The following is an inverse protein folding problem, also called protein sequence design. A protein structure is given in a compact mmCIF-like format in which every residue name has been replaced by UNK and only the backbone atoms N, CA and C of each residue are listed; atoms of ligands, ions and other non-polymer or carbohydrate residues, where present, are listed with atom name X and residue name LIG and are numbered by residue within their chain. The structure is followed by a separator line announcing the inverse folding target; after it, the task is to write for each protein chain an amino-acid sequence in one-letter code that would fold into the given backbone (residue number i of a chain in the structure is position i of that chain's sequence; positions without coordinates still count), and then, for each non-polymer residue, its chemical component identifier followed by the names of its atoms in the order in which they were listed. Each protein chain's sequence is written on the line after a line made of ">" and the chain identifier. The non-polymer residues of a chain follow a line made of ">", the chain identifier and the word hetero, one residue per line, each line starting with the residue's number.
data_IF_274968639802
#
_entry.id   IF_274968639802
#
_cell.length_a   1.000
_cell.length_b   1.000
_cell.length_c   1.000
_cell.angle_alpha   90.00
_cell.angle_beta   90.00
_cell.angle_gamma   90.00
#
_symmetry.space_group_name_H-M   'P 1'
#
loop_
_entity.id
_entity.type
_entity.pdbx_description
1 polymer ?
#
# COMPACT_ATOMS: atom_id res chain seq x y z
N UNK A 1 19.56 -6.76 -12.53
CA UNK A 1 19.07 -7.77 -11.88
C UNK A 1 18.63 -9.21 -12.62
N UNK A 2 18.61 -10.52 -12.41
CA UNK A 2 18.14 -11.50 -13.31
C UNK A 2 16.79 -11.62 -12.20
N UNK A 3 15.60 -11.90 -12.81
CA UNK A 3 14.51 -12.10 -11.92
C UNK A 3 13.93 -13.90 -12.10
N UNK A 4 13.29 -14.38 -10.83
CA UNK A 4 13.52 -15.57 -10.56
C UNK A 4 12.85 -16.36 -11.78
N UNK A 5 13.70 -17.55 -12.01
CA UNK A 5 12.77 -18.62 -12.81
C UNK A 5 11.82 -19.84 -12.34
N UNK A 6 12.76 -20.18 -11.23
CA UNK A 6 11.96 -21.25 -10.57
C UNK A 6 12.40 -21.14 -8.88
N UNK A 7 11.40 -20.13 -8.58
CA UNK A 7 11.92 -19.79 -7.30
C UNK A 7 11.32 -20.69 -6.12
N UNK A 8 12.18 -20.74 -4.81
CA UNK A 8 12.04 -22.06 -3.47
C UNK A 8 12.12 -21.30 -2.71
N UNK A 9 11.39 -21.29 -0.88
CA UNK A 9 11.31 -21.28 -0.16
C UNK A 9 12.31 -22.40 0.62
N UNK A 10 13.07 -22.00 1.08
CA UNK A 10 13.64 -22.40 2.58
C UNK A 10 12.93 -22.53 3.61
N UNK A 11 12.83 -23.63 4.70
CA UNK A 11 12.47 -23.05 5.87
C UNK A 11 13.28 -22.00 7.11
N UNK A 12 14.36 -21.32 6.54
CA UNK A 12 14.62 -20.08 6.99
C UNK A 12 13.97 -19.14 6.38
N UNK A 13 12.63 -19.26 5.34
CA UNK A 13 11.78 -17.72 5.33
C UNK A 13 12.11 -17.46 4.32
N UNK A 14 13.55 -17.90 3.69
CA UNK A 14 14.35 -16.94 2.74
C UNK A 14 13.69 -17.89 0.64
N UNK A 15 13.37 -16.95 -0.38
CA UNK A 15 13.34 -17.33 -1.29
C UNK A 15 14.39 -17.36 -2.36
N UNK A 16 14.96 -18.14 -2.96
CA UNK A 16 16.34 -18.60 -3.63
C UNK A 16 15.67 -18.92 -4.92
N UNK A 17 16.38 -18.99 -5.88
CA UNK A 17 16.01 -19.65 -6.73
C UNK A 17 16.96 -20.89 -7.42
N UNK A 18 15.99 -22.03 -7.90
CA UNK A 18 16.36 -23.81 -7.00
C UNK A 18 17.65 -23.89 -7.76
N UNK A 19 18.08 -23.82 -9.06
CA UNK A 19 19.29 -23.95 -9.78
C UNK A 19 20.53 -23.89 -8.59
N UNK A 20 20.40 -22.08 -8.44
CA UNK A 20 21.20 -21.35 -7.52
C UNK A 20 21.47 -22.54 -6.09
N UNK A 21 20.69 -22.22 -5.25
CA UNK A 21 20.30 -23.23 -4.03
C UNK A 21 20.28 -24.42 -4.13
N UNK A 22 20.23 -25.19 -4.84
CA UNK A 22 20.40 -26.65 -4.89
C UNK A 22 22.26 -26.94 -5.47
N UNK A 23 22.79 -25.80 -6.06
CA UNK A 23 24.24 -25.96 -6.64
C UNK A 23 25.17 -25.64 -5.33
N UNK A 24 24.40 -24.35 -4.41
CA UNK A 24 25.23 -23.82 -2.82
C UNK A 24 25.17 -25.06 -1.81
N UNK A 25 24.14 -25.49 -1.73
CA UNK A 25 23.74 -26.75 -0.88
C UNK A 25 24.40 -27.83 -1.16
N UNK A 26 24.40 -28.09 -2.77
CA UNK A 26 25.66 -29.71 -2.65
C UNK A 26 27.09 -29.14 -2.79
N UNK A 27 27.44 -28.18 -2.45
CA UNK A 27 28.45 -27.63 -2.15
C UNK A 27 29.29 -27.80 -0.94
N UNK A 28 28.10 -26.64 -0.16
CA UNK A 28 28.40 -26.25 1.30
C UNK A 28 27.22 -26.55 2.12
N UNK A 29 26.42 -27.51 1.87
CA UNK A 29 25.27 -28.53 2.45
C UNK A 29 25.13 -27.07 3.84
N UNK A 30 24.76 -25.76 3.28
CA UNK A 30 24.56 -24.45 4.59
C UNK A 30 23.33 -23.61 3.48
N UNK A 31 22.51 -23.22 3.99
CA UNK A 31 21.98 -21.47 4.08
C UNK A 31 22.93 -20.40 2.87
N UNK A 32 22.94 -19.76 2.36
CA UNK A 32 24.16 -18.76 1.88
C UNK A 32 23.86 -17.99 2.67
N UNK A 33 22.67 -17.15 3.84
CA UNK A 33 22.38 -16.44 4.36
C UNK A 33 22.49 -16.52 5.89
N UNK A 34 21.82 -17.49 5.86
CA UNK A 34 22.34 -17.62 7.58
C UNK A 34 23.57 -18.76 8.16
N UNK A 35 24.16 -19.64 7.18
CA UNK A 35 25.44 -20.62 7.47
C UNK A 35 24.94 -21.38 8.04
N UNK A 36 23.45 -21.97 8.67
CA UNK A 36 23.10 -22.78 9.33
C UNK A 36 22.97 -23.89 8.30
N UNK A 37 22.95 -25.45 8.53
CA UNK A 37 22.64 -26.56 7.82
C UNK A 37 21.26 -26.56 6.93
N UNK A 38 21.34 -26.73 5.38
CA UNK A 38 20.20 -26.74 4.85
C UNK A 38 20.24 -28.02 4.04
N UNK A 39 18.83 -29.05 3.87
CA UNK A 39 19.23 -29.61 2.71
C UNK A 39 18.21 -29.44 1.65
N UNK A 40 18.16 -29.94 0.38
CA UNK A 40 17.33 -29.85 -0.75
C UNK A 40 15.91 -30.49 -0.70
N UNK A 41 15.82 -31.34 0.45
CA UNK A 41 14.03 -31.72 0.64
C UNK A 41 13.45 -30.68 1.60
N UNK A 42 14.47 -29.60 1.99
CA UNK A 42 13.72 -28.47 2.73
C UNK A 42 13.60 -27.12 2.21
N UNK A 43 13.26 -26.74 0.86
CA UNK A 43 13.26 -26.60 -0.49
C UNK A 43 11.62 -26.60 -1.33
N UNK A 44 10.82 -25.58 -0.65
CA UNK A 44 9.25 -25.56 -1.28
C UNK A 44 8.96 -24.92 -2.19
N UNK A 45 8.63 -25.14 -3.54
CA UNK A 45 8.28 -24.42 -4.40
C UNK A 45 7.16 -22.93 -4.52
N UNK A 46 7.82 -21.94 -4.57
CA UNK A 46 6.97 -20.97 -4.47
C UNK A 46 5.82 -21.12 -6.15
N UNK A 47 5.08 -21.29 -5.74
CA UNK A 47 4.05 -21.08 -7.35
C UNK A 47 3.90 -19.84 -7.59
N UNK A 48 3.65 -19.34 -6.28
CA UNK A 48 3.02 -17.48 -6.42
C UNK A 48 4.18 -17.11 -7.20
N UNK A 49 5.47 -16.47 -6.65
CA UNK A 49 6.73 -15.94 -7.22
C UNK A 49 6.87 -16.36 -8.32
N UNK A 50 6.67 -17.68 -8.79
CA UNK A 50 7.29 -17.93 -10.04
C UNK A 50 6.31 -17.87 -11.00
N UNK A 51 4.87 -17.92 -10.63
CA UNK A 51 3.74 -17.29 -11.96
C UNK A 51 4.33 -15.87 -12.19
N UNK A 52 4.48 -14.98 -10.55
CA UNK A 52 4.74 -13.61 -11.04
C UNK A 52 5.62 -13.37 -11.87
N UNK A 53 6.71 -13.87 -11.46
CA UNK A 53 7.86 -13.73 -12.23
C UNK A 53 8.16 -14.27 -13.96
N UNK A 54 7.16 -15.59 -14.01
CA UNK A 54 6.69 -16.07 -15.78
C UNK A 54 5.88 -14.60 -16.16
N UNK A 55 5.30 -13.56 -15.45
CA UNK A 55 4.55 -12.77 -15.69
C UNK A 55 5.09 -11.47 -16.63
N UNK A 56 6.07 -11.50 -15.36
CA UNK A 56 7.01 -9.97 -15.73
C UNK A 56 8.07 -10.16 -16.61
N UNK A 57 8.37 -11.38 -17.15
CA UNK A 57 9.05 -12.10 -18.66
C UNK A 57 8.39 -12.20 -19.85
N UNK A 58 7.38 -12.07 -19.38
CA UNK A 58 6.24 -12.22 -20.16
C UNK A 58 5.65 -10.81 -20.71
N UNK A 59 5.62 -9.56 -19.78
CA UNK A 59 5.07 -8.56 -20.11
C UNK A 59 5.32 -7.81 -21.32
N UNK A 60 4.98 -7.91 -22.32
CA UNK A 60 5.59 -7.16 -23.43
C UNK A 60 5.15 -5.95 -23.34
N UNK A 61 5.91 -4.89 -22.78
CA UNK A 61 5.80 -3.91 -22.65
C UNK A 61 5.15 -2.72 -24.64
N UNK A 62 4.03 -3.19 -24.77
CA UNK A 62 3.40 -2.03 -25.75
C UNK A 62 3.06 -0.51 -25.54
N UNK A 63 4.20 0.17 -25.49
CA UNK A 63 4.01 1.17 -25.51
C UNK A 63 3.29 1.61 -27.50
N UNK A 64 1.67 2.19 -26.83
CA UNK A 64 1.05 2.96 -27.67
C UNK A 64 1.73 4.22 -28.17
N UNK A 65 2.94 4.59 -28.32
CA UNK A 65 3.25 5.43 -29.17
C UNK A 65 2.55 5.34 -30.53
N UNK A 66 1.73 6.77 -30.18
CA UNK A 66 0.93 7.18 -31.46
C UNK A 66 2.37 7.78 -32.47
N UNK A 67 2.61 7.27 -33.88
CA UNK A 67 3.24 7.35 -34.62
C UNK A 67 3.73 8.53 -35.02
N UNK A 68 4.49 9.59 -34.43
CA UNK A 68 4.32 11.10 -34.76
C UNK A 68 5.45 11.18 -35.50
N UNK A 69 4.99 11.25 -36.61
CA UNK A 69 5.69 11.63 -38.03
C UNK A 69 6.62 13.07 -37.43
N UNK A 70 7.76 12.29 -36.75
CA UNK A 70 9.05 13.55 -36.76
C UNK A 70 10.03 13.71 -38.18
N UNK A 71 9.34 14.68 -38.94
CA UNK A 71 9.88 15.80 -39.97
C UNK A 71 11.38 15.93 -39.23
N UNK A 72 12.76 15.54 -39.49
CA UNK A 72 13.98 16.18 -38.80
C UNK A 72 14.17 17.24 -39.85
N UNK A 73 14.35 18.36 -39.58
CA UNK A 73 14.87 19.68 -40.19
C UNK A 73 15.88 19.45 -40.39
N UNK A 74 16.25 20.22 -41.86
CA UNK A 74 17.80 19.54 -43.12
C UNK A 74 18.89 19.99 -42.12
N UNK A 75 19.83 19.12 -41.83
CA UNK A 75 20.84 19.54 -41.40
C UNK A 75 21.69 20.87 -41.90
N UNK A 76 21.55 21.76 -40.85
CA UNK A 76 22.69 22.63 -41.33
C UNK A 76 24.06 22.47 -41.09
N UNK A 77 24.79 22.38 -42.36
CA UNK A 77 25.98 22.29 -42.17
C UNK A 77 26.68 23.55 -41.21
N UNK A 78 27.81 23.29 -40.23
CA UNK A 78 27.88 24.65 -39.48
C UNK A 78 29.17 25.58 -40.39
N UNK A 79 29.01 26.63 -39.53
CA UNK A 79 30.12 27.63 -39.82
C UNK A 79 30.53 28.24 -38.54
N UNK A 80 32.46 27.91 -37.82
CA UNK A 80 32.51 28.21 -37.10
C UNK A 80 32.69 29.86 -36.97
N UNK A 81 32.55 30.24 -36.01
CA UNK A 81 33.36 31.39 -35.20
C UNK A 81 33.67 31.67 -33.78
N UNK A 82 34.90 31.88 -33.60
CA UNK A 82 35.46 31.96 -32.33
C UNK A 82 35.15 33.88 -31.70
N UNK A 83 34.80 34.18 -31.27
CA UNK A 83 35.85 35.39 -30.54
C UNK A 83 35.64 34.82 -28.89
N UNK A 84 36.56 35.65 -27.85
CA UNK A 84 36.72 35.74 -27.14
C UNK A 84 37.05 36.99 -26.20
N UNK A 85 36.26 37.54 -25.27
CA UNK A 85 36.29 38.82 -24.47
C UNK A 85 35.77 38.63 -23.30
N UNK A 86 36.59 38.57 -22.15
CA UNK A 86 36.44 39.52 -21.02
C UNK A 86 36.27 40.46 -20.74
N UNK A 87 36.19 41.55 -19.62
CA UNK A 87 36.45 41.50 -18.24
C UNK A 87 35.70 41.76 -16.98
N UNK A 88 37.12 41.68 -16.03
CA UNK A 88 36.99 42.14 -14.26
C UNK A 88 35.48 42.48 -14.12
N UNK A 89 35.01 42.48 -12.67
CA UNK A 89 35.87 41.93 -11.53
C UNK A 89 35.09 43.09 -10.48
N UNK A 90 35.86 43.01 -8.92
CA UNK A 90 35.25 43.47 -7.89
C UNK A 90 33.75 43.17 -7.18
N UNK A 91 33.96 42.12 -6.10
CA UNK A 91 34.27 42.57 -4.35
C UNK A 91 33.15 43.20 -3.99
N UNK A 92 32.59 42.86 -3.31
CA UNK A 92 32.54 42.77 -1.32
C UNK A 92 31.72 41.88 -0.35
N UNK A 93 32.68 41.56 0.56
CA UNK A 93 31.56 40.90 1.85
C UNK A 93 31.79 42.35 2.61
N UNK A 94 30.45 41.77 4.19
CA UNK A 94 30.33 42.33 5.35
C UNK A 94 29.28 42.88 5.48
N UNK A 95 28.93 42.69 6.68
CA UNK A 95 29.06 41.76 8.37
C UNK A 95 27.82 42.81 8.74
N UNK A 96 27.28 41.64 10.55
CA UNK A 96 26.83 41.83 11.00
C UNK A 96 25.54 42.77 11.46
N UNK A 97 25.37 42.74 12.41
CA UNK A 97 23.53 43.25 12.95
C UNK A 97 24.38 44.35 13.89
N UNK A 98 23.45 45.47 14.75
CA UNK A 98 22.90 44.05 15.70
C UNK A 98 21.69 44.72 16.52
N UNK A 99 21.03 44.75 17.66
CA UNK A 99 19.79 44.96 18.06
C UNK A 99 19.36 46.16 18.92
N UNK A 100 18.19 46.13 19.11
CA UNK A 100 17.64 47.07 20.30
C UNK A 100 16.08 46.92 19.74
N UNK A 101 14.91 47.43 21.02
CA UNK A 101 15.05 47.58 22.45
C UNK A 101 13.87 47.83 23.03
N UNK A 102 13.27 47.75 24.32
CA UNK A 102 12.21 47.61 25.04
C UNK A 102 11.36 48.71 25.27
N UNK A 103 10.03 48.67 25.58
CA UNK A 103 9.11 49.73 25.88
C UNK A 103 7.63 48.93 26.06
N UNK A 104 6.65 48.66 27.27
CA UNK A 104 6.80 49.73 28.52
C UNK A 104 5.81 48.69 29.55
N UNK A 105 4.94 49.51 30.10
CA UNK A 105 3.91 48.48 31.21
C UNK A 105 2.65 48.93 31.37
N UNK A 106 1.67 48.50 31.58
CA UNK A 106 0.72 48.07 32.86
C UNK A 106 -0.96 48.84 32.41
N UNK A 107 -1.96 48.13 33.03
CA UNK A 107 -3.53 48.46 33.12
C UNK A 107 -4.03 48.46 32.38
N UNK A 108 -5.08 46.76 33.14
CA UNK A 108 -6.11 46.79 33.63
C UNK A 108 -7.90 47.44 32.56
N UNK A 109 -8.36 46.50 31.66
CA UNK A 109 -9.83 46.82 31.48
C UNK A 109 -9.76 45.49 31.01
N UNK A 110 -10.86 45.32 32.50
CA UNK A 110 -11.35 43.29 32.22
C UNK A 110 -12.98 43.62 31.82
N UNK A 111 -13.92 42.42 31.18
CA UNK A 111 -15.25 41.64 31.65
C UNK A 111 -16.05 41.94 30.41
N UNK A 112 -16.01 42.77 28.88
CA UNK A 112 -17.10 42.73 28.46
C UNK A 112 -16.76 42.21 26.45
N UNK A 113 -15.27 42.06 26.80
CA UNK A 113 -14.65 42.02 25.15
C UNK A 113 -14.21 40.28 24.69
N UNK A 114 -14.51 39.59 25.99
CA UNK A 114 -14.39 38.07 25.67
C UNK A 114 -14.95 37.25 24.94
N UNK A 115 -16.44 37.62 24.81
CA UNK A 115 -17.16 36.68 23.99
C UNK A 115 -17.30 37.01 22.50
N UNK A 116 -16.80 37.88 22.25
CA UNK A 116 -16.65 38.44 20.47
C UNK A 116 -15.09 38.58 20.12
N UNK A 117 -14.47 37.90 21.13
CA UNK A 117 -12.77 37.51 20.65
C UNK A 117 -12.47 35.89 19.97
N UNK A 118 -13.55 35.62 21.35
CA UNK A 118 -13.74 34.12 20.80
C UNK A 118 -13.94 33.58 19.78
N UNK A 119 -15.47 34.29 19.44
CA UNK A 119 -15.91 33.97 18.02
C UNK A 119 -15.11 34.03 16.94
N UNK A 120 -14.71 35.31 17.24
CA UNK A 120 -13.54 35.77 16.24
C UNK A 120 -12.65 34.64 15.72
N UNK A 121 -11.67 34.03 17.01
CA UNK A 121 -10.37 33.34 17.14
C UNK A 121 -10.91 31.78 16.56
N UNK A 122 -12.28 31.09 16.65
CA UNK A 122 -13.09 30.13 16.28
C UNK A 122 -12.83 30.22 14.93
N UNK A 123 -13.87 31.53 14.22
CA UNK A 123 -14.03 31.24 12.72
C UNK A 123 -12.89 31.94 12.13
N UNK A 124 -11.52 32.28 12.63
CA UNK A 124 -10.47 32.74 11.74
C UNK A 124 -9.18 30.82 12.04
N UNK A 125 -9.78 30.41 13.08
CA UNK A 125 -9.10 29.24 13.15
C UNK A 125 -9.76 27.83 11.95
N UNK A 126 -11.19 27.80 11.80
CA UNK A 126 -12.01 27.43 10.33
C UNK A 126 -11.40 27.90 9.34
N UNK A 127 -11.51 29.20 9.26
CA UNK A 127 -10.77 29.65 7.89
C UNK A 127 -9.69 28.93 7.37
N UNK A 128 -8.31 29.26 8.30
CA UNK A 128 -7.19 28.35 8.60
C UNK A 128 -7.00 26.93 7.85
N UNK A 129 -7.97 26.21 8.94
CA UNK A 129 -8.30 24.92 8.29
C UNK A 129 -9.10 24.72 6.80
N UNK A 130 -9.23 25.61 6.39
CA UNK A 130 -10.16 25.53 5.14
C UNK A 130 -9.04 25.74 3.77
N UNK A 131 -8.02 26.11 4.58
CA UNK A 131 -7.04 27.15 3.60
C UNK A 131 -5.47 26.31 3.96
N UNK A 132 -5.51 25.05 4.49
CA UNK A 132 -4.15 24.46 4.68
C UNK A 132 -4.28 23.48 3.62
N UNK A 133 -5.07 23.04 2.77
CA UNK A 133 -5.46 21.90 2.01
C UNK A 133 -3.78 22.29 0.36
N UNK A 134 -3.29 22.91 0.65
CA UNK A 134 -1.93 23.06 -0.85
C UNK A 134 -0.59 23.41 0.11
N UNK A 135 -0.06 22.73 0.78
CA UNK A 135 1.20 22.65 1.45
C UNK A 135 2.18 22.00 -0.47
N UNK A 136 2.21 22.72 -1.26
CA UNK A 136 3.39 23.13 -2.15
C UNK A 136 4.82 22.95 -1.95
N UNK A 137 4.80 21.00 -1.63
CA UNK A 137 6.19 20.25 -1.28
C UNK A 137 7.37 20.63 -2.50
N UNK A 138 8.26 21.98 -2.19
CA UNK A 138 9.31 21.40 -3.31
C UNK A 138 10.65 20.96 -2.76
N UNK A 139 10.47 19.64 -2.32
CA UNK A 139 11.11 18.72 -2.18
C UNK A 139 11.34 17.78 -3.49
N UNK A 140 13.01 17.15 -3.38
CA UNK A 140 13.42 16.05 -4.77
C UNK A 140 12.27 14.90 -4.98
N UNK A 141 11.72 15.61 -6.26
CA UNK A 141 10.53 14.32 -6.34
C UNK A 141 11.16 13.18 -6.62
N UNK A 142 11.08 11.96 -5.58
CA UNK A 142 9.88 10.53 -6.35
C UNK A 142 8.54 11.25 -5.85
N UNK A 143 7.65 11.13 -7.20
CA UNK A 143 6.37 10.84 -7.28
C UNK A 143 6.18 9.66 -7.10
N UNK A 144 5.78 8.79 -6.11
CA UNK A 144 4.63 7.42 -6.26
C UNK A 144 3.72 7.89 -6.98
N UNK A 145 3.38 8.04 -8.36
CA UNK A 145 2.11 8.07 -8.76
C UNK A 145 1.20 6.94 -7.77
N UNK A 146 0.10 7.42 -7.22
CA UNK A 146 -0.99 6.22 -7.27
C UNK A 146 -1.84 6.34 -8.08
N UNK A 147 -1.31 5.17 -8.94
CA UNK A 147 -1.75 4.70 -9.88
C UNK A 147 -3.30 4.70 -9.43
N UNK A 148 -4.32 5.47 -10.09
CA UNK A 148 -6.09 5.22 -9.89
C UNK A 148 -5.71 3.39 -9.83
N UNK A 149 -6.34 2.73 -9.48
CA UNK A 149 -6.53 1.49 -9.28
C UNK A 149 -7.12 0.67 -10.66
N UNK A 150 -6.35 -0.15 -11.60
CA UNK A 150 -6.48 -0.61 -12.84
C UNK A 150 -8.13 -0.65 -12.78
N UNK A 151 -8.65 -0.06 -13.63
CA UNK A 151 -10.24 -0.59 -13.96
C UNK A 151 -10.80 -1.81 -14.39
N UNK A 152 -10.42 -2.85 -13.76
CA UNK A 152 -10.25 -4.21 -14.06
C UNK A 152 -11.32 -4.52 -14.14
N UNK A 153 -12.16 -4.64 -15.28
CA UNK A 153 -13.48 -5.14 -15.34
C UNK A 153 -13.24 -6.66 -14.96
N UNK A 154 -13.82 -7.36 -14.35
CA UNK A 154 -13.98 -8.85 -14.16
C UNK A 154 -15.26 -9.30 -14.98
N UNK A 155 -15.06 -10.47 -15.77
CA UNK A 155 -16.24 -11.20 -16.12
C UNK A 155 -16.88 -11.92 -15.36
N UNK A 156 -16.72 -12.16 -14.03
CA UNK A 156 -17.57 -12.63 -12.87
C UNK A 156 -17.10 -11.91 -11.41
N UNK A 157 -18.54 -11.72 -11.30
CA UNK A 157 -19.03 -10.95 -10.07
C UNK A 157 -19.56 -11.92 -8.58
N UNK A 158 -18.85 -12.05 -7.75
CA UNK A 158 -19.86 -12.49 -6.50
C UNK A 158 -19.97 -11.59 -5.70
N UNK A 159 -21.29 -11.27 -4.87
CA UNK A 159 -21.54 -10.47 -3.61
C UNK A 159 -22.54 -11.09 -2.65
N UNK A 160 -22.11 -10.64 -1.51
CA UNK A 160 -23.21 -10.69 -0.44
C UNK A 160 -23.04 -9.51 0.85
N UNK A 161 -24.08 -10.19 1.40
CA UNK A 161 -24.18 -8.75 2.24
C UNK A 161 -24.54 -9.30 4.01
N UNK A 162 -23.80 -8.87 4.60
CA UNK A 162 -23.89 -9.78 6.43
C UNK A 162 -24.25 -8.44 7.37
N UNK A 163 -23.65 -8.54 8.28
CA UNK A 163 -23.59 -7.52 9.92
C UNK A 163 -23.05 -7.85 10.89
N UNK A 164 -21.88 -7.21 11.44
CA UNK A 164 -21.60 -7.36 12.67
C UNK A 164 -22.38 -6.80 13.72
N UNK A 165 -22.66 -7.27 14.60
CA UNK A 165 -23.40 -7.72 15.92
C UNK A 165 -22.92 -8.42 17.16
N UNK A 166 -23.27 -7.76 18.27
CA UNK A 166 -22.59 -8.26 19.99
C UNK A 166 -22.82 -9.24 19.90
N UNK A 167 -23.74 -10.43 19.10
CA UNK A 167 -23.69 -11.23 19.20
C UNK A 167 -22.50 -12.30 18.18
N UNK A 168 -21.73 -11.69 17.32
CA UNK A 168 -20.47 -11.67 16.65
C UNK A 168 -19.46 -11.98 17.47
N UNK A 169 -18.64 -13.27 17.40
CA UNK A 169 -17.40 -13.68 17.98
C UNK A 169 -16.53 -12.78 17.90
N UNK A 170 -15.19 -12.39 18.79
CA UNK A 170 -14.37 -11.59 18.93
C UNK A 170 -12.98 -12.14 18.63
N UNK A 171 -12.50 -10.87 17.91
CA UNK A 171 -11.18 -11.58 16.79
C UNK A 171 -10.15 -10.66 17.81
N UNK A 172 -9.03 -11.16 18.53
CA UNK A 172 -7.50 -10.95 18.28
C UNK A 172 -6.71 -10.23 16.84
N UNK A 173 -6.73 -8.73 16.63
CA UNK A 173 -6.45 -8.99 15.09
C UNK A 173 -4.61 -9.14 15.25
N UNK A 174 -4.04 -9.52 14.16
CA UNK A 174 -2.42 -9.83 13.82
C UNK A 174 -1.96 -8.80 14.19
N UNK A 175 -0.86 -9.19 14.56
CA UNK A 175 -0.06 -7.84 14.92
C UNK A 175 0.65 -7.34 13.83
N UNK A 176 0.45 -5.74 13.65
CA UNK A 176 0.31 -5.09 12.63
C UNK A 176 -1.01 -4.08 12.59
N UNK A 177 -2.11 -4.76 13.29
CA UNK A 177 -2.95 -3.61 13.61
C UNK A 177 -2.76 -2.66 14.68
N UNK A 178 -2.89 -0.94 14.07
CA UNK A 178 -2.73 0.02 14.96
C UNK A 178 -3.49 -0.07 16.35
N UNK A 179 -4.62 -1.11 16.74
CA UNK A 179 -4.66 -1.07 18.05
C UNK A 179 -4.99 -2.45 18.47
N UNK A 180 -4.32 -3.01 19.65
CA UNK A 180 -4.14 -4.09 19.74
C UNK A 180 -5.42 -4.24 21.53
N UNK A 181 -6.24 -4.60 20.81
CA UNK A 181 -8.03 -4.34 21.92
C UNK A 181 -8.69 -6.04 20.97
N UNK A 182 -9.14 -6.57 22.06
CA UNK A 182 -9.34 -7.95 21.82
C UNK A 182 -10.98 -8.02 21.85
N UNK A 183 -11.74 -6.88 21.36
CA UNK A 183 -12.91 -6.50 21.05
C UNK A 183 -13.55 -6.06 20.07
N UNK A 184 -12.90 -6.47 18.55
CA UNK A 184 -13.05 -6.40 17.41
C UNK A 184 -13.94 -7.43 17.07
N UNK A 185 -15.51 -7.07 16.64
CA UNK A 185 -16.31 -8.13 16.12
C UNK A 185 -16.36 -8.87 14.78
N UNK A 186 -16.23 -9.92 14.45
CA UNK A 186 -16.19 -10.77 13.35
C UNK A 186 -16.66 -11.54 13.24
N UNK A 187 -16.87 -11.36 11.57
CA UNK A 187 -17.59 -13.55 10.88
C UNK A 187 -16.85 -13.71 10.29
N UNK A 188 -16.55 -15.06 9.95
CA UNK A 188 -15.56 -15.64 8.45
C UNK A 188 -16.80 -16.10 7.82
N UNK A 189 -16.56 -15.63 6.53
CA UNK A 189 -16.94 -16.49 5.34
C UNK A 189 -16.14 -17.74 4.79
N UNK A 190 -16.76 -18.60 4.64
CA UNK A 190 -15.86 -19.37 3.78
C UNK A 190 -16.14 -19.23 2.05
N UNK A 191 -15.28 -19.37 1.46
CA UNK A 191 -15.11 -18.93 -0.03
C UNK A 191 -14.11 -20.01 -0.87
N UNK A 192 -15.05 -20.99 -2.06
CA UNK A 192 -14.52 -21.54 -2.52
C UNK A 192 -13.67 -20.70 -3.82
N UNK A 193 -12.76 -20.61 -4.70
CA UNK A 193 -12.32 -19.72 -5.76
C UNK A 193 -12.37 -21.25 -6.35
N UNK A 194 -13.22 -21.59 -7.61
CA UNK A 194 -13.22 -22.70 -8.65
C UNK A 194 -11.75 -22.44 -9.56
N UNK A 195 -10.87 -21.31 -9.93
CA UNK A 195 -10.33 -21.04 -10.54
C UNK A 195 -9.33 -20.03 -10.57
N UNK A 196 -7.84 -20.87 -11.12
CA UNK A 196 -6.74 -19.75 -10.40
C UNK A 196 -6.76 -18.45 -11.48
N UNK A 197 -6.34 -17.57 -10.66
CA UNK A 197 -6.46 -15.89 -11.44
C UNK A 197 -6.18 -14.78 -11.05
N UNK A 198 -6.39 -13.83 -11.02
CA UNK A 198 -6.68 -12.41 -10.39
C UNK A 198 -7.71 -12.46 -9.79
N UNK A 199 -8.02 -12.01 -8.50
CA UNK A 199 -9.34 -11.97 -7.23
C UNK A 199 -9.13 -10.31 -7.03
N UNK A 200 -10.32 -9.41 -6.96
CA UNK A 200 -10.12 -8.45 -6.34
C UNK A 200 -11.36 -8.64 -5.20
N UNK A 201 -11.31 -8.59 -3.69
CA UNK A 201 -12.10 -8.36 -2.80
C UNK A 201 -12.82 -7.03 -1.99
N UNK A 202 -13.64 -6.07 -2.15
CA UNK A 202 -13.49 -5.40 -1.69
C UNK A 202 -15.26 -4.73 -0.87
N UNK A 203 -15.14 -4.26 0.23
CA UNK A 203 -16.25 -4.03 0.94
C UNK A 203 -16.93 -2.95 0.57
N UNK A 204 -17.81 -2.71 1.55
CA UNK A 204 -18.49 -1.29 1.41
C UNK A 204 -19.71 -1.29 2.21
N UNK A 205 -19.45 -0.42 3.33
CA UNK A 205 -20.28 -0.09 4.16
C UNK A 205 -20.55 1.46 4.41
N UNK A 206 -20.88 1.68 5.90
CA UNK A 206 -20.48 3.45 7.06
C UNK A 206 -19.77 3.12 7.80
N UNK A 207 -18.95 1.72 7.89
CA UNK A 207 -18.22 1.84 9.36
C UNK A 207 -17.13 1.31 8.41
N UNK A 208 -15.89 1.77 9.41
CA UNK A 208 -14.62 1.41 8.68
C UNK A 208 -14.34 0.24 8.82
N UNK A 209 -13.90 -0.62 8.00
CA UNK A 209 -13.66 -2.37 7.96
C UNK A 209 -12.91 -2.42 7.46
N UNK A 210 -12.03 -3.74 8.27
CA UNK A 210 -10.78 -4.14 8.20
C UNK A 210 -10.61 -6.02 7.63
N UNK A 211 -10.64 -6.25 6.44
CA UNK A 211 -10.79 -7.54 5.70
C UNK A 211 -9.41 -8.03 5.86
N UNK A 212 -9.58 -9.28 6.53
CA UNK A 212 -7.86 -10.42 6.40
C UNK A 212 -8.75 -11.78 5.27
N UNK A 213 -8.35 -12.24 4.51
CA UNK A 213 -8.12 -13.69 4.04
C UNK A 213 -6.60 -14.66 4.26
N UNK A 214 -7.45 -15.74 4.55
CA UNK A 214 -7.31 -16.44 5.65
C UNK A 214 -6.93 -18.11 4.07
N UNK A 215 -5.98 -18.85 4.33
CA UNK A 215 -6.22 -19.94 3.47
C UNK A 215 -6.99 -20.96 4.57
N UNK A 216 -7.39 -21.91 4.38
CA UNK A 216 -8.48 -22.96 5.15
C UNK A 216 -7.20 -24.28 5.80
N UNK A 217 -6.93 -24.27 6.89
CA UNK A 217 -7.91 -23.79 8.04
C UNK A 217 -8.05 -22.32 8.46
N UNK A 218 -8.40 -21.66 9.29
CA UNK A 218 -8.46 -20.05 9.91
C UNK A 218 -8.62 -20.63 11.25
N UNK A 219 -7.81 -20.39 12.07
CA UNK A 219 -7.87 -20.01 14.09
C UNK A 219 -7.80 -18.57 14.75
N UNK A 220 -9.14 -18.34 14.92
CA UNK A 220 -8.96 -16.97 15.78
C UNK A 220 -8.20 -16.72 16.44
N UNK A 221 -7.12 -17.81 17.53
CA UNK A 221 -6.42 -18.16 18.27
C UNK A 221 -5.10 -17.50 17.95
N UNK A 222 -4.30 -17.64 16.62
CA UNK A 222 -3.67 -17.88 16.25
C UNK A 222 -3.99 -17.14 14.55
N UNK A 223 -4.31 -15.56 14.97
CA UNK A 223 -4.52 -14.53 13.56
C UNK A 223 -3.26 -14.65 12.85
N UNK A 224 -2.11 -14.71 12.40
CA UNK A 224 -1.24 -14.59 11.77
C UNK A 224 -0.83 -15.88 11.22
N UNK A 225 -1.40 -17.20 11.52
CA UNK A 225 -1.02 -18.64 10.60
C UNK A 225 -2.48 -18.39 9.47
N UNK A 226 -1.81 -19.10 8.17
CA UNK A 226 -2.52 -19.17 7.18
C UNK A 226 -3.24 -17.86 6.80
N UNK A 227 -2.45 -16.64 7.08
CA UNK A 227 -2.58 -14.91 6.62
C UNK A 227 -2.12 -14.91 5.16
N UNK A 228 -3.47 -14.73 4.46
CA UNK A 228 -2.18 -14.27 2.75
C UNK A 228 -2.57 -12.94 2.75
N UNK A 229 -3.30 -11.98 2.96
CA UNK A 229 -3.99 -10.77 2.71
C UNK A 229 -4.56 -10.03 3.35
N UNK A 230 -4.03 -8.80 3.91
CA UNK A 230 -5.04 -7.94 4.92
C UNK A 230 -5.23 -6.66 4.18
N UNK A 231 -6.72 -6.34 4.51
CA UNK A 231 -6.60 -4.59 4.19
C UNK A 231 -7.98 -3.59 4.84
N UNK A 232 -7.37 -2.42 5.48
CA UNK A 232 -9.16 -2.03 5.87
C UNK A 232 -9.13 -0.51 4.92
N UNK A 233 -8.36 0.26 4.51
CA UNK A 233 -8.29 1.59 3.95
C UNK A 233 -8.28 1.13 2.50
N UNK A 234 -7.32 0.65 1.74
CA UNK A 234 -8.11 0.73 0.53
C UNK A 234 -8.67 1.08 -0.52
N UNK A 235 -9.81 0.49 -0.71
CA UNK A 235 -11.16 0.81 -1.30
C UNK A 235 -11.21 1.84 -1.09
N UNK A 236 -10.90 3.11 0.22
CA UNK A 236 -11.25 4.01 0.11
C UNK A 236 -12.32 4.42 0.36
N UNK A 237 -13.34 5.74 1.34
CA UNK A 237 -14.07 5.62 2.63
C UNK A 237 -14.21 4.56 3.37
N UNK A 238 -13.17 4.35 4.04
CA UNK A 238 -12.59 3.78 5.04
C UNK A 238 -13.06 1.92 4.93
N UNK A 239 -13.32 1.55 3.59
CA UNK A 239 -13.40 -0.13 2.99
C UNK A 239 -12.31 -0.77 2.49
N UNK A 240 -12.10 -1.69 2.91
CA UNK A 240 -10.95 -2.85 2.70
C UNK A 240 -10.75 -3.06 0.83
N UNK A 241 -9.62 -3.22 0.18
CA UNK A 241 -9.56 -3.66 -0.88
C UNK A 241 -8.42 -4.76 -0.85
N UNK A 242 -8.46 -5.81 -0.90
CA UNK A 242 -7.91 -6.80 -0.97
C UNK A 242 -7.43 -7.33 -2.51
N UNK A 243 -6.21 -7.70 -2.94
CA UNK A 243 -6.37 -7.71 -4.65
C UNK A 243 -5.15 -8.60 -4.66
N UNK A 244 -4.90 -9.83 -5.20
CA UNK A 244 -4.42 -10.68 -5.52
C UNK A 244 -4.50 -12.25 -6.54
N UNK A 245 -3.26 -12.52 -6.64
CA UNK A 245 -3.60 -14.10 -7.07
C UNK A 245 -3.98 -15.37 -5.98
N UNK A 246 -5.17 -16.08 -6.32
CA UNK A 246 -5.75 -16.99 -5.88
C UNK A 246 -5.51 -18.30 -6.42
N UNK A 247 -5.65 -19.26 -5.83
CA UNK A 247 -5.16 -20.66 -6.52
C UNK A 247 -6.79 -21.15 -5.98
N UNK A 248 -7.36 -22.45 -7.33
CA UNK A 248 -8.79 -23.06 -7.03
C UNK A 248 -8.24 -23.75 -5.41
N UNK A 249 -9.06 -23.07 -4.72
CA UNK A 249 -8.98 -23.87 -3.26
C UNK A 249 -10.01 -22.82 -2.06
N UNK A 250 -10.03 -23.83 -1.17
CA UNK A 250 -11.11 -23.21 0.12
C UNK A 250 -10.44 -21.99 0.89
N UNK A 251 -10.55 -20.88 1.41
CA UNK A 251 -10.50 -19.67 1.52
C UNK A 251 -11.41 -19.30 3.05
N UNK A 252 -11.04 -18.48 3.67
CA UNK A 252 -11.56 -17.84 5.02
C UNK A 252 -11.45 -16.45 4.96
N UNK A 253 -12.54 -15.52 4.61
CA UNK A 253 -12.72 -14.15 4.21
C UNK A 253 -12.98 -13.53 5.77
N UNK A 254 -12.15 -13.46 6.90
CA UNK A 254 -12.79 -12.57 7.91
C UNK A 254 -12.78 -11.02 7.90
N UNK A 255 -13.98 -10.94 8.02
CA UNK A 255 -14.71 -9.46 7.81
C UNK A 255 -15.05 -8.77 9.67
N UNK A 256 -13.93 -7.56 10.06
CA UNK A 256 -14.17 -7.01 11.05
C UNK A 256 -14.13 -5.52 10.89
N UNK A 257 -13.77 -5.12 12.02
CA UNK A 257 -13.96 -3.48 11.85
C UNK A 257 -12.49 -3.23 12.27
N UNK A 258 -12.01 -1.72 11.38
CA UNK A 258 -10.85 -0.99 12.21
C UNK A 258 -10.71 -0.78 14.04
N UNK A 259 -11.87 -0.39 14.28
CA UNK A 259 -11.75 0.01 15.69
C UNK A 259 -12.49 -0.92 16.63
N UNK A 260 -12.88 -1.05 17.46
CA UNK A 260 -13.26 -2.46 18.72
C UNK A 260 -14.85 -1.56 18.60
N UNK A 261 -15.38 -2.97 19.26
CA UNK A 261 -16.70 -2.57 19.61
C UNK A 261 -17.63 -2.14 18.89
N UNK A 262 -17.40 -1.51 17.16
CA UNK A 262 -17.91 -1.49 16.43
C UNK A 262 -18.90 -2.29 15.93
N UNK A 263 -20.03 -2.03 15.23
CA UNK A 263 -21.25 -2.85 14.54
C UNK A 263 -22.10 -2.64 13.43
N UNK A 264 -22.31 -3.19 12.77
CA UNK A 264 -23.43 -2.43 11.41
C UNK A 264 -23.09 -3.57 10.24
N UNK A 265 -24.31 -3.00 9.40
CA UNK A 265 -24.18 -3.67 7.92
C UNK A 265 -23.12 -3.50 7.10
N UNK A 266 -22.89 -4.97 6.24
CA UNK A 266 -22.25 -4.39 4.90
C UNK A 266 -22.22 -5.12 4.09
N UNK A 267 -21.57 -4.91 2.73
CA UNK A 267 -21.42 -5.95 1.67
C UNK A 267 -20.24 -5.70 1.10
N UNK A 268 -20.03 -7.05 0.81
CA UNK A 268 -18.48 -8.22 0.17
C UNK A 268 -18.90 -7.93 -1.24
N UNK A 269 -18.04 -7.40 -2.08
CA UNK A 269 -17.90 -7.37 -3.50
C UNK A 269 -16.71 -8.55 -4.13
N UNK A 270 -16.65 -9.33 -4.83
CA UNK A 270 -15.49 -10.52 -5.05
C UNK A 270 -15.78 -10.84 -6.83
N UNK A 271 -14.67 -10.01 -7.16
CA UNK A 271 -14.40 -9.77 -8.77
C UNK A 271 -12.84 -10.69 -9.10
N UNK A 272 -13.15 -11.60 -10.40
CA UNK A 272 -12.63 -12.04 -10.44
C UNK A 272 -12.80 -12.79 -11.76
N UNK A 273 -11.83 -14.16 -12.34
CA UNK A 273 -12.02 -15.06 -13.70
C UNK A 273 -13.46 -15.35 -14.06
N UNK A 274 -13.93 -16.13 -12.67
CA UNK A 274 -14.95 -16.95 -12.23
C UNK A 274 -15.74 -16.69 -11.10
N UNK A 275 -16.82 -16.60 -11.03
CA UNK A 275 -17.77 -16.74 -9.61
C UNK A 275 -16.79 -17.74 -8.42
N UNK A 276 -16.41 -16.95 -7.34
CA UNK A 276 -16.54 -17.52 -6.04
C UNK A 276 -18.05 -18.51 -5.46
N UNK A 277 -17.71 -19.79 -4.75
CA UNK A 277 -18.59 -20.40 -4.46
C UNK A 277 -18.56 -20.08 -2.97
N UNK A 278 -19.56 -19.73 -2.35
CA UNK A 278 -19.69 -18.87 -0.66
C UNK A 278 -20.31 -20.22 -0.03
N UNK A 279 -19.91 -20.33 1.37
CA UNK A 279 -20.40 -21.38 1.98
C UNK A 279 -21.16 -20.54 3.59
#
# INVERSE_FOLDING_TARGET
>A
MELFRDPVIANDGRVYEREAITKWINEHGTSPFTRQPLQLSELEPDDHLRQLAARHRNSVVSYNAQPSTVTLPPLRTGSRNANRIYPQGTTNATAAGPANASCSKSCICIFIFCGVIVLAITLTIVIVLVQSGSSKATGNGYSYSTSTPLNIIFNASTNFSAALTTMSSTYAAPTGSPIPSNNHYYIVRKIFVNTYGYYVIRSNSFIDLYGYLYRDPFNATLPTVNLLMQNDDSGGREQFLMQGLLSSSLYNLVVTTYSPDVTGPFSISIGGPEPVIIQ
#
